data_IF_989615089148
#
_entry.id   IF_989615089148
#
_cell.length_a   1.000
_cell.length_b   1.000
_cell.length_c   1.000
_cell.angle_alpha   90.00
_cell.angle_beta   90.00
_cell.angle_gamma   90.00
#
_symmetry.space_group_name_H-M   'P 1'
#
loop_
_entity.id
_entity.type
_entity.pdbx_description
1 polymer ?
#
# COMPACT_ATOMS: atom_id res chain seq x y z
N UNK A 1 -21.36 -0.14 -37.37
CA UNK A 1 -20.34 -0.04 -37.22
C UNK A 1 -19.59 -1.53 -36.52
N UNK A 2 -19.69 -2.58 -36.79
CA UNK A 2 -19.37 -4.10 -36.33
C UNK A 2 -17.61 -3.41 -35.96
N UNK A 3 -16.92 -3.65 -34.76
CA UNK A 3 -15.76 -4.12 -34.41
C UNK A 3 -15.28 -5.66 -34.74
N UNK A 4 -14.58 -5.51 -35.96
CA UNK A 4 -13.57 -7.40 -35.76
C UNK A 4 -13.05 -6.95 -34.55
N UNK A 5 -13.35 -7.79 -33.68
CA UNK A 5 -13.06 -8.66 -32.54
C UNK A 5 -11.36 -9.91 -33.21
N UNK A 6 -10.32 -8.57 -33.54
CA UNK A 6 -9.40 -9.55 -33.53
C UNK A 6 -9.08 -10.42 -32.09
N UNK A 7 -8.70 -12.11 -31.92
CA UNK A 7 -8.57 -12.43 -30.56
C UNK A 7 -7.06 -11.66 -30.08
N UNK A 8 -6.78 -11.20 -29.41
CA UNK A 8 -5.81 -10.46 -28.10
C UNK A 8 -5.24 -11.58 -28.40
N UNK A 9 -4.11 -11.90 -29.43
CA UNK A 9 -3.23 -13.02 -29.60
C UNK A 9 -2.77 -13.67 -28.44
N UNK A 10 -2.05 -12.21 -27.63
CA UNK A 10 -1.39 -12.60 -26.30
C UNK A 10 -2.14 -11.60 -25.40
N UNK A 11 -2.12 -11.96 -24.29
CA UNK A 11 -2.35 -11.40 -22.58
C UNK A 11 -1.74 -10.15 -22.60
N UNK A 12 -0.42 -9.33 -23.72
CA UNK A 12 0.28 -8.47 -23.51
C UNK A 12 -0.20 -7.45 -25.10
N UNK A 13 -1.19 -8.13 -25.83
CA UNK A 13 -2.61 -7.54 -26.64
C UNK A 13 -3.33 -7.00 -26.26
N UNK A 14 -3.93 -7.65 -25.14
CA UNK A 14 -5.10 -7.43 -24.70
C UNK A 14 -5.04 -6.37 -23.40
N UNK A 15 -3.72 -6.51 -22.78
CA UNK A 15 -3.44 -5.45 -22.11
C UNK A 15 -3.31 -3.90 -23.01
N UNK A 16 -2.69 -3.94 -23.19
CA UNK A 16 -2.03 -2.85 -24.36
C UNK A 16 -3.58 -2.08 -24.75
N UNK A 17 -4.50 -3.23 -25.46
CA UNK A 17 -5.61 -2.38 -25.64
C UNK A 17 -6.75 -1.97 -24.59
N UNK A 18 -6.45 -2.30 -23.15
CA UNK A 18 -7.41 -2.03 -22.06
C UNK A 18 -6.36 -0.85 -21.66
N UNK A 19 -5.09 -0.38 -21.48
CA UNK A 19 -4.58 -0.06 -21.19
C UNK A 19 -5.00 1.62 -22.10
N UNK A 20 -4.71 1.20 -23.47
CA UNK A 20 -5.00 2.61 -24.18
C UNK A 20 -6.73 2.87 -24.15
N UNK A 21 -7.50 2.16 -23.69
CA UNK A 21 -9.40 2.36 -23.35
C UNK A 21 -9.25 3.07 -22.27
N UNK A 22 -8.43 2.93 -21.05
CA UNK A 22 -8.28 3.55 -19.85
C UNK A 22 -7.42 5.42 -20.32
N UNK A 23 -6.87 5.23 -20.94
CA UNK A 23 -6.37 6.42 -21.03
C UNK A 23 -7.29 7.63 -22.46
N UNK A 24 -8.25 7.17 -23.02
CA UNK A 24 -9.02 7.53 -23.50
C UNK A 24 -10.45 7.95 -23.04
N UNK A 25 -10.43 7.28 -21.73
CA UNK A 25 -11.25 7.29 -20.94
C UNK A 25 -12.79 6.75 -21.63
N UNK A 26 -12.58 5.76 -22.88
CA UNK A 26 -13.63 5.13 -23.31
C UNK A 26 -14.41 3.38 -22.82
N UNK A 27 -15.15 3.70 -22.68
CA UNK A 27 -16.16 2.61 -21.70
C UNK A 27 -15.07 2.13 -20.62
N UNK A 28 -14.53 2.93 -19.56
CA UNK A 28 -14.11 2.53 -18.36
C UNK A 28 -14.32 1.48 -17.22
N UNK A 29 -16.01 1.53 -17.67
CA UNK A 29 -16.40 -0.06 -16.43
C UNK A 29 -15.87 -1.03 -17.15
N UNK A 30 -16.71 -1.24 -18.39
CA UNK A 30 -16.29 -2.41 -19.11
C UNK A 30 -14.76 -2.73 -18.71
N UNK A 31 -13.88 -2.05 -19.16
CA UNK A 31 -12.41 -2.12 -19.65
C UNK A 31 -12.01 -2.36 -17.79
N UNK A 32 -12.29 -1.95 -16.78
CA UNK A 32 -11.92 -2.53 -15.87
C UNK A 32 -12.28 -3.61 -15.09
N UNK A 33 -13.94 -3.94 -15.67
CA UNK A 33 -14.10 -4.82 -15.63
C UNK A 33 -13.36 -6.69 -16.02
N UNK A 34 -13.03 -6.47 -17.43
CA UNK A 34 -12.27 -7.53 -18.41
C UNK A 34 -10.79 -7.08 -18.08
N UNK A 35 -10.18 -6.24 -17.51
CA UNK A 35 -8.91 -6.50 -16.83
C UNK A 35 -9.00 -7.43 -15.00
N UNK A 36 -10.03 -7.02 -14.50
CA UNK A 36 -10.20 -8.50 -13.46
C UNK A 36 -10.07 -9.74 -14.00
N UNK A 37 -11.06 -10.02 -15.23
CA UNK A 37 -11.44 -10.89 -15.83
C UNK A 37 -9.87 -11.82 -16.33
N UNK A 38 -8.97 -10.95 -16.74
CA UNK A 38 -7.68 -10.98 -17.75
C UNK A 38 -6.39 -11.80 -15.96
N UNK A 39 -6.82 -11.16 -15.72
CA UNK A 39 -5.88 -11.94 -13.80
C UNK A 39 -4.55 -11.64 -14.54
N UNK A 40 -3.88 -9.96 -14.96
CA UNK A 40 -2.69 -10.46 -14.95
C UNK A 40 -1.14 -10.02 -14.05
N UNK A 41 -0.26 -10.85 -14.73
CA UNK A 41 0.67 -11.05 -13.35
C UNK A 41 1.40 -9.29 -13.09
N UNK A 42 1.51 -8.83 -11.98
CA UNK A 42 2.47 -8.15 -11.36
C UNK A 42 2.89 -7.25 -12.57
N UNK A 43 4.05 -7.86 -12.95
CA UNK A 43 4.96 -7.51 -14.10
C UNK A 43 4.63 -7.16 -15.54
N UNK A 44 3.30 -7.12 -15.90
CA UNK A 44 2.35 -6.75 -16.86
C UNK A 44 1.75 -5.37 -16.54
N UNK A 45 1.15 -5.81 -15.22
CA UNK A 45 0.51 -4.38 -14.88
C UNK A 45 1.50 -3.05 -14.70
N UNK A 46 2.10 -3.07 -14.61
CA UNK A 46 3.28 -2.24 -13.64
C UNK A 46 3.86 -1.67 -15.87
N UNK A 47 4.13 -2.64 -16.48
CA UNK A 47 4.45 -2.01 -17.85
C UNK A 47 3.32 -1.62 -18.74
N UNK A 48 2.60 -1.49 -18.57
CA UNK A 48 1.10 -0.86 -19.10
C UNK A 48 0.84 0.40 -18.21
N UNK A 49 1.25 0.39 -16.98
CA UNK A 49 0.98 1.57 -15.87
C UNK A 49 -0.51 1.65 -15.87
N UNK A 50 -1.47 0.09 -15.49
CA UNK A 50 -2.69 0.06 -14.93
C UNK A 50 -2.91 0.42 -13.89
N UNK A 51 -2.38 0.67 -12.67
CA UNK A 51 -2.22 0.79 -11.61
C UNK A 51 -2.84 2.37 -11.40
N UNK A 52 -1.70 3.50 -12.13
CA UNK A 52 -1.94 5.07 -12.25
C UNK A 52 -2.79 4.95 -13.30
N UNK A 53 -3.35 4.40 -13.96
CA UNK A 53 -4.34 4.55 -14.91
C UNK A 53 -5.98 4.24 -14.34
N UNK A 54 -5.99 3.73 -13.24
CA UNK A 54 -6.48 3.04 -12.54
C UNK A 54 -6.75 4.03 -11.36
N UNK A 55 -5.80 4.58 -10.76
CA UNK A 55 -5.97 5.46 -9.82
C UNK A 55 -6.65 7.04 -10.02
N UNK A 56 -6.63 7.51 -11.77
CA UNK A 56 -7.28 8.33 -11.90
C UNK A 56 -9.06 8.34 -12.13
N UNK A 57 -9.37 6.89 -12.25
CA UNK A 57 -10.62 6.69 -11.86
C UNK A 57 -11.41 6.27 -10.54
N UNK A 58 -10.96 6.72 -9.77
CA UNK A 58 -11.50 6.40 -7.97
C UNK A 58 -12.31 7.38 -7.88
N UNK A 59 -12.86 8.79 -8.69
CA UNK A 59 -13.79 9.01 -8.37
C UNK A 59 -14.79 9.01 -9.28
N UNK A 60 -14.72 8.63 -10.81
CA UNK A 60 -15.70 8.40 -11.52
C UNK A 60 -16.83 7.94 -11.14
N UNK A 61 -17.62 8.91 -11.51
CA UNK A 61 -19.03 8.32 -10.95
C UNK A 61 -19.82 6.98 -11.14
N UNK A 62 -19.03 6.29 -12.45
CA UNK A 62 -20.23 4.62 -12.41
C UNK A 62 -19.00 4.10 -11.75
N UNK A 63 -17.61 3.76 -12.00
CA UNK A 63 -16.12 3.59 -11.98
C UNK A 63 -15.65 3.29 -10.72
N UNK A 64 -16.09 4.16 -9.70
CA UNK A 64 -15.40 4.38 -9.08
C UNK A 64 -14.73 3.03 -8.02
N UNK A 65 -15.97 2.17 -7.81
CA UNK A 65 -15.56 0.93 -7.31
C UNK A 65 -14.64 0.40 -7.41
N UNK A 66 -14.83 0.09 -8.89
CA UNK A 66 -14.37 -0.93 -9.78
C UNK A 66 -12.30 -0.79 -9.77
N UNK A 67 -12.14 0.64 -9.98
CA UNK A 67 -11.36 1.11 -9.93
C UNK A 67 -10.10 1.15 -8.93
N UNK A 68 -11.22 1.43 -7.58
CA UNK A 68 -10.22 1.41 -6.09
C UNK A 68 -10.49 0.03 -6.08
N UNK A 69 -10.91 -1.12 -6.34
CA UNK A 69 -10.84 -2.50 -6.48
C UNK A 69 -9.74 -3.08 -6.68
N UNK A 70 -9.42 -2.47 -7.66
CA UNK A 70 -8.41 -2.57 -9.17
C UNK A 70 -6.86 -2.11 -8.40
N UNK A 71 -6.81 -0.62 -7.82
CA UNK A 71 -5.49 -0.17 -7.04
C UNK A 71 -5.62 -0.97 -6.13
N UNK A 72 -6.43 -1.64 -5.34
CA UNK A 72 -6.16 -2.09 -3.75
C UNK A 72 -5.21 -4.39 -4.28
N UNK A 73 -6.06 -4.19 -5.11
CA UNK A 73 -5.20 -5.90 -6.24
C UNK A 73 -3.91 -5.91 -6.31
N UNK A 74 -3.83 -4.51 -6.94
CA UNK A 74 -2.32 -3.84 -7.35
C UNK A 74 -1.54 -3.58 -6.62
N UNK A 75 -1.76 -3.07 -5.22
CA UNK A 75 -1.03 -3.27 -3.97
C UNK A 75 -0.56 -4.19 -3.13
N UNK A 76 -1.72 -5.11 -3.43
CA UNK A 76 -1.39 -6.42 -2.30
C UNK A 76 -0.75 -7.12 -3.26
N UNK A 77 -0.75 -7.58 -4.77
CA UNK A 77 0.32 -8.00 -5.56
C UNK A 77 1.81 -7.49 -4.93
N UNK A 78 1.99 -5.81 -5.08
CA UNK A 78 3.48 -5.39 -5.06
C UNK A 78 3.87 -5.43 -3.34
N UNK A 79 2.96 -5.90 -2.68
CA UNK A 79 3.48 -6.18 -0.81
C UNK A 79 3.75 -7.95 -1.10
N UNK A 80 2.95 -8.73 -1.91
CA UNK A 80 3.40 -10.05 -1.31
C UNK A 80 4.59 -10.47 -2.59
N UNK A 81 5.02 -9.31 -3.02
CA UNK A 81 6.17 -9.48 -3.90
C UNK A 81 7.54 -9.20 -2.98
N UNK A 82 7.28 -8.25 -2.53
CA UNK A 82 8.45 -8.02 -1.47
C UNK A 82 8.79 -8.95 -0.56
N UNK A 83 7.82 -9.47 0.18
CA UNK A 83 7.95 -10.26 1.19
C UNK A 83 8.86 -11.72 0.62
N UNK A 84 9.66 -12.08 1.28
CA UNK A 84 10.59 -13.52 0.96
C UNK A 84 9.18 -14.80 0.88
N UNK A 85 9.78 -15.66 0.54
CA UNK A 85 8.89 -16.67 -0.06
C UNK A 85 8.93 -17.45 1.54
N UNK A 86 8.13 -17.20 2.10
CA UNK A 86 7.12 -18.24 3.36
C UNK A 86 6.10 -19.02 2.76
N UNK A 87 6.09 -20.07 2.48
CA UNK A 87 5.61 -20.99 1.93
C UNK A 87 3.80 -20.53 1.80
N UNK A 88 3.28 -21.15 0.67
CA UNK A 88 1.91 -21.48 0.67
C UNK A 88 1.10 -22.36 1.68
N UNK A 89 0.19 -21.21 2.11
CA UNK A 89 -0.60 -22.02 2.40
C UNK A 89 -2.49 -21.33 1.95
N UNK A 90 -2.85 -21.78 1.45
CA UNK A 90 -3.84 -21.85 0.92
C UNK A 90 -4.97 -22.05 2.00
N UNK A 91 -5.90 -21.16 2.45
CA UNK A 91 -7.08 -21.37 3.45
C UNK A 91 -7.72 -20.29 4.62
N UNK A 92 -8.45 -19.82 4.47
CA UNK A 92 -9.35 -19.27 5.22
C UNK A 92 -8.91 -19.35 6.35
N UNK A 93 -8.43 -18.63 7.65
CA UNK A 93 -8.67 -18.59 9.00
C UNK A 93 -9.08 -17.29 9.17
N UNK A 94 -10.16 -17.49 10.14
CA UNK A 94 -10.47 -15.85 10.84
C UNK A 94 -10.04 -16.18 12.38
N UNK A 95 -8.47 -16.49 12.35
CA UNK A 95 -7.86 -16.53 13.89
C UNK A 95 -7.55 -14.95 14.43
N UNK A 96 -8.03 -14.59 15.18
CA UNK A 96 -8.06 -13.81 16.51
C UNK A 96 -6.30 -14.01 16.93
N UNK A 97 -5.76 -12.94 17.41
CA UNK A 97 -4.85 -12.83 17.65
C UNK A 97 -4.45 -14.06 18.94
N UNK A 98 -3.20 -14.40 19.01
CA UNK A 98 -3.31 -15.88 20.01
C UNK A 98 -2.61 -14.85 21.42
N UNK A 99 -3.62 -15.07 22.37
CA UNK A 99 -3.15 -14.24 23.59
C UNK A 99 -1.51 -15.11 24.38
N UNK A 100 -1.54 -16.47 23.95
CA UNK A 100 -0.55 -16.97 24.32
C UNK A 100 0.47 -16.69 24.62
N UNK A 101 1.07 -16.10 23.64
CA UNK A 101 2.59 -15.68 23.33
C UNK A 101 3.26 -14.49 24.16
N UNK A 102 2.27 -13.63 24.74
CA UNK A 102 3.00 -12.66 25.43
C UNK A 102 3.13 -12.81 27.16
N UNK A 103 2.51 -14.34 27.74
CA UNK A 103 2.62 -14.69 28.73
C UNK A 103 3.60 -15.19 29.21
N UNK A 104 4.76 -15.68 28.10
CA UNK A 104 6.55 -16.30 28.35
C UNK A 104 6.87 -15.10 28.19
N UNK A 105 6.67 -13.87 27.73
CA UNK A 105 7.78 -13.10 28.01
C UNK A 105 7.60 -11.72 29.40
N UNK A 106 6.81 -11.95 30.36
CA UNK A 106 6.07 -11.22 31.50
C UNK A 106 6.59 -12.39 32.88
N UNK A 107 7.53 -13.42 32.93
CA UNK A 107 7.40 -14.36 33.83
C UNK A 107 9.05 -14.35 34.24
N UNK A 108 9.87 -13.17 33.54
CA UNK A 108 11.52 -13.14 33.83
C UNK A 108 11.69 -12.47 34.58
N UNK A 109 10.91 -12.46 35.99
CA UNK A 109 11.09 -11.48 36.96
C UNK A 109 10.51 -12.10 38.41
N UNK A 110 10.45 -13.09 38.67
CA UNK A 110 10.53 -12.96 40.06
C UNK A 110 11.38 -14.38 41.31
N UNK A 111 12.29 -13.24 41.81
CA UNK A 111 13.38 -14.14 43.02
C UNK A 111 13.11 -15.31 43.70
N UNK A 112 13.46 -16.20 43.73
CA UNK A 112 13.64 -17.61 44.63
C UNK A 112 13.51 -17.64 46.05
N UNK A 113 12.82 -18.24 46.45
CA UNK A 113 13.32 -19.01 47.78
C UNK A 113 12.80 -20.25 47.71
N UNK A 114 13.50 -21.15 47.25
CA UNK A 114 14.23 -22.19 48.82
C UNK A 114 13.42 -23.58 49.14
N UNK A 115 14.31 -24.80 48.48
CA UNK A 115 14.27 -26.28 49.29
C UNK A 115 13.04 -26.93 49.84
N UNK A 116 12.77 -27.32 49.33
CA UNK A 116 13.22 -28.94 49.67
C UNK A 116 12.48 -30.12 49.20
N UNK A 117 13.08 -31.83 48.87
CA UNK A 117 12.74 -32.55 48.01
C UNK A 117 11.72 -33.64 48.64
N UNK A 118 11.85 -34.78 48.57
CA UNK A 118 10.38 -35.26 47.47
C UNK A 118 9.76 -36.49 48.58
N UNK A 119 8.51 -36.99 48.22
CA UNK A 119 8.11 -38.13 48.38
C UNK A 119 5.96 -37.91 48.95
N UNK A 120 5.34 -38.84 48.38
CA UNK A 120 4.91 -40.31 47.88
C UNK A 120 3.85 -40.16 48.12
N UNK A 121 3.08 -41.32 47.15
CA UNK A 121 2.22 -42.27 47.83
C UNK A 121 0.72 -41.92 47.00
N UNK A 122 -0.18 -42.18 45.67
CA UNK A 122 -1.48 -42.57 45.83
C UNK A 122 -1.84 -43.56 46.72
N UNK A 123 -3.48 -44.03 47.26
CA UNK A 123 -4.58 -43.76 46.18
C UNK A 123 -5.69 -43.89 47.21
N UNK A 124 -6.91 -43.55 46.67
CA UNK A 124 -7.96 -44.40 46.76
C UNK A 124 -9.52 -43.43 47.54
N UNK A 125 -10.60 -43.19 46.93
CA UNK A 125 -11.93 -43.44 47.41
C UNK A 125 -12.60 -42.36 48.12
N UNK A 126 -14.29 -42.09 47.42
CA UNK A 126 -15.33 -42.07 47.59
C UNK A 126 -15.65 -40.59 48.56
N UNK A 127 -17.17 -40.19 47.87
CA UNK A 127 -18.32 -39.73 48.25
C UNK A 127 -18.27 -38.69 48.78
N UNK A 128 -19.53 -37.56 47.65
CA UNK A 128 -20.44 -36.57 47.88
C UNK A 128 -20.10 -35.23 48.64
N UNK A 129 -20.39 -34.46 47.84
CA UNK A 129 -21.15 -33.02 48.46
C UNK A 129 -21.54 -31.84 47.03
N UNK A 130 -22.02 -31.19 47.39
CA UNK A 130 -23.13 -30.96 46.56
C UNK A 130 -23.39 -29.73 44.87
N UNK A 131 -24.22 -30.28 44.86
CA UNK A 131 -24.83 -28.92 43.14
C UNK A 131 -24.31 -27.89 43.95
N UNK A 132 -23.37 -26.96 42.75
CA UNK A 132 -22.80 -25.66 42.57
C UNK A 132 -23.90 -25.34 41.82
N UNK A 133 -24.94 -24.44 42.28
CA UNK A 133 -26.04 -24.21 41.57
C UNK A 133 -24.92 -22.79 40.93
N UNK A 134 -24.58 -22.83 39.14
CA UNK A 134 -24.25 -21.62 38.88
C UNK A 134 -24.55 -20.71 39.19
N UNK A 135 -24.52 -19.82 39.79
CA UNK A 135 -24.01 -18.06 40.13
C UNK A 135 -24.04 -17.39 38.60
N UNK A 136 -24.98 -16.86 38.14
CA UNK A 136 -24.49 -15.68 36.79
C UNK A 136 -23.76 -14.75 37.37
N UNK A 137 -22.70 -14.75 37.11
CA UNK A 137 -21.85 -13.50 36.79
C UNK A 137 -22.24 -12.48 36.59
N UNK A 138 -23.16 -11.60 37.10
CA UNK A 138 -23.62 -10.32 36.55
C UNK A 138 -22.43 -9.16 36.79
N UNK A 139 -21.94 -8.86 35.40
CA UNK A 139 -20.70 -8.60 35.33
C UNK A 139 -21.42 -6.87 35.50
N UNK A 140 -21.24 -5.93 36.97
CA UNK A 140 -20.89 -5.11 36.82
C UNK A 140 -19.43 -4.41 36.71
N UNK A 141 -19.31 -4.25 35.69
CA UNK A 141 -17.93 -2.92 35.43
C UNK A 141 -18.36 -1.74 35.90
N UNK A 142 -17.25 -1.53 36.82
CA UNK A 142 -17.45 -0.27 37.47
C UNK A 142 -17.58 0.90 36.81
N UNK A 143 -18.37 2.12 37.12
CA UNK A 143 -18.35 3.23 36.64
C UNK A 143 -16.98 4.09 36.41
N UNK A 144 -16.07 3.76 37.23
CA UNK A 144 -14.62 4.18 37.23
C UNK A 144 -14.06 3.56 36.30
N UNK A 145 -13.67 2.29 36.12
CA UNK A 145 -13.44 1.15 35.00
C UNK A 145 -13.33 2.14 33.62
N UNK A 146 -14.79 2.34 33.29
CA UNK A 146 -15.03 3.04 32.16
C UNK A 146 -14.56 4.40 32.12
N UNK A 147 -14.40 5.29 32.75
CA UNK A 147 -14.29 6.61 32.77
C UNK A 147 -12.83 6.48 32.58
N UNK A 148 -11.97 5.42 33.23
CA UNK A 148 -10.52 5.46 33.65
C UNK A 148 -9.76 4.71 31.78
N UNK A 149 -11.04 4.01 31.46
CA UNK A 149 -10.90 3.41 30.15
C UNK A 149 -10.56 4.64 28.54
N UNK A 150 -11.91 5.65 29.05
CA UNK A 150 -12.07 6.87 28.26
C UNK A 150 -11.08 7.42 28.17
N UNK A 151 -10.37 7.88 29.79
CA UNK A 151 -9.53 8.54 29.87
C UNK A 151 -7.88 8.47 29.07
N UNK A 152 -7.86 7.03 28.96
CA UNK A 152 -6.39 6.18 28.38
C UNK A 152 -7.14 6.69 26.41
N UNK A 153 -8.42 6.66 26.14
CA UNK A 153 -8.39 6.69 24.67
C UNK A 153 -8.44 8.06 24.38
N UNK A 154 -8.91 8.90 25.37
CA UNK A 154 -8.46 10.50 25.01
C UNK A 154 -6.92 10.64 24.71
N UNK A 155 -6.25 10.42 25.73
CA UNK A 155 -4.75 10.31 25.86
C UNK A 155 -4.13 10.23 24.66
N UNK A 156 -4.18 8.56 24.24
CA UNK A 156 -3.90 8.12 23.30
C UNK A 156 -4.05 8.69 21.72
N UNK A 157 -5.41 9.57 22.07
CA UNK A 157 -6.04 10.49 20.55
C UNK A 157 -5.09 11.40 20.63
N UNK A 158 -4.92 12.15 21.38
CA UNK A 158 -4.34 12.90 21.58
C UNK A 158 -2.39 13.13 21.49
N UNK A 159 -2.07 11.68 21.42
CA UNK A 159 -0.63 11.56 21.09
C UNK A 159 -0.87 11.21 19.37
N UNK A 160 -1.57 10.67 19.04
CA UNK A 160 -2.10 10.08 17.17
C UNK A 160 -1.84 11.88 16.94
N UNK A 161 -2.62 12.39 17.33
CA UNK A 161 -3.19 14.08 16.82
C UNK A 161 -1.31 14.92 16.87
N UNK A 162 -0.68 14.73 18.00
CA UNK A 162 0.14 15.44 17.83
C UNK A 162 1.38 14.84 17.08
N UNK A 163 1.34 13.62 17.01
CA UNK A 163 2.36 13.08 16.43
C UNK A 163 1.92 13.01 14.61
N UNK A 164 1.15 13.15 13.97
CA UNK A 164 0.15 13.23 12.73
C UNK A 164 1.16 14.75 12.62
N UNK A 165 0.37 15.78 13.59
CA UNK A 165 0.94 16.91 13.10
C UNK A 165 2.62 17.18 13.32
N UNK A 166 3.09 16.62 13.81
CA UNK A 166 4.68 16.57 13.67
C UNK A 166 5.13 16.19 12.18
N UNK A 167 4.51 15.06 11.64
CA UNK A 167 4.84 14.51 10.31
C UNK A 167 4.62 15.69 9.73
N UNK A 168 3.11 16.26 9.13
CA UNK A 168 2.64 17.37 8.33
C UNK A 168 4.12 18.05 8.23
N UNK A 169 4.46 18.45 9.62
CA UNK A 169 5.30 19.87 9.25
C UNK A 169 5.96 19.68 8.87
N UNK A 170 6.99 18.84 9.09
CA UNK A 170 8.65 18.03 8.23
C UNK A 170 8.28 18.10 6.85
N UNK A 171 7.22 17.41 6.49
CA UNK A 171 6.52 17.65 4.79
C UNK A 171 7.05 19.39 4.19
N UNK A 172 5.58 19.77 5.53
CA UNK A 172 5.87 21.27 4.80
C UNK A 172 7.03 21.65 4.79
N UNK A 173 7.85 21.74 5.84
CA UNK A 173 9.15 22.50 5.58
C UNK A 173 9.97 21.49 4.45
N UNK A 174 10.09 20.52 4.28
CA UNK A 174 10.51 20.21 2.93
C UNK A 174 10.21 20.73 1.81
N UNK A 175 8.90 20.91 1.47
CA UNK A 175 8.10 21.86 0.46
C UNK A 175 8.80 22.73 0.43
N UNK A 176 8.68 23.50 1.81
CA UNK A 176 9.36 25.00 1.67
C UNK A 176 10.93 25.30 1.50
N UNK A 177 11.72 24.38 1.62
CA UNK A 177 12.83 24.46 1.18
C UNK A 177 12.84 24.37 -0.39
N UNK A 178 12.27 23.17 -0.89
CA UNK A 178 12.11 22.97 -2.60
C UNK A 178 11.89 24.05 -3.04
N UNK A 179 11.02 25.05 -2.89
CA UNK A 179 10.41 26.59 -3.12
C UNK A 179 11.62 27.29 -3.32
N UNK A 180 12.16 27.50 -2.13
CA UNK A 180 13.17 28.15 -2.04
C UNK A 180 14.57 28.06 -3.19
N UNK A 181 14.83 26.83 -3.07
CA UNK A 181 16.00 26.24 -4.14
C UNK A 181 15.27 26.49 -5.72
N UNK A 182 14.20 26.51 -6.00
CA UNK A 182 13.69 26.95 -7.08
C UNK A 182 13.81 28.41 -7.14
N UNK A 183 13.33 29.18 -6.53
CA UNK A 183 13.65 30.65 -6.69
C UNK A 183 15.19 30.75 -6.92
N UNK A 184 16.09 30.50 -5.83
CA UNK A 184 17.46 30.50 -6.26
C UNK A 184 17.61 30.32 -7.04
N UNK A 185 17.60 29.20 -8.01
CA UNK A 185 17.71 28.78 -9.00
C UNK A 185 17.35 29.80 -10.02
N UNK A 186 15.98 30.25 -10.22
CA UNK A 186 15.46 31.10 -11.21
C UNK A 186 16.65 32.38 -10.96
N UNK A 187 16.79 33.37 -9.72
CA UNK A 187 17.11 34.59 -9.84
C UNK A 187 18.68 33.84 -10.34
N UNK A 188 19.68 32.84 -9.96
CA UNK A 188 20.60 32.42 -10.61
C UNK A 188 20.84 33.16 -11.82
N UNK A 189 19.85 31.71 -12.71
CA UNK A 189 19.67 31.95 -14.21
C UNK A 189 19.67 33.44 -14.72
N UNK A 190 18.75 34.23 -13.92
CA UNK A 190 18.58 35.81 -14.48
C UNK A 190 20.03 36.92 -14.11
N UNK A 191 20.62 36.90 -13.49
CA UNK A 191 22.56 36.97 -13.34
C UNK A 191 22.54 36.11 -14.10
N UNK A 192 22.90 34.98 -14.52
CA UNK A 192 23.88 34.32 -15.36
C UNK A 192 23.30 35.15 -16.60
N UNK A 193 22.20 35.55 -17.47
CA UNK A 193 21.68 35.56 -18.55
C UNK A 193 22.16 37.72 -18.84
N UNK A 194 22.15 38.17 -17.68
CA UNK A 194 22.08 39.69 -17.65
C UNK A 194 23.79 39.89 -17.76
N UNK A 195 25.07 38.61 -17.14
CA UNK A 195 25.97 38.60 -17.84
C UNK A 195 26.18 38.24 -19.06
N UNK A 196 25.75 37.17 -19.63
CA UNK A 196 25.83 36.47 -20.92
C UNK A 196 25.56 37.39 -22.12
N UNK A 197 24.48 38.68 -21.54
CA UNK A 197 24.33 39.67 -22.77
C UNK A 197 25.22 40.73 -22.62
N UNK A 198 26.44 40.53 -21.59
CA UNK A 198 27.47 41.47 -21.46
C UNK A 198 28.69 41.27 -22.81
N UNK A 199 28.87 39.92 -23.18
CA UNK A 199 30.38 39.08 -23.54
C UNK A 199 29.74 38.92 -25.03
N UNK A 200 29.91 39.71 -25.74
CA UNK A 200 30.00 39.23 -26.94
C UNK A 200 29.11 38.75 -28.24
N UNK A 201 28.89 39.83 -28.98
CA UNK A 201 28.55 39.63 -30.25
C UNK A 201 29.27 38.41 -31.10
N UNK A 202 29.15 37.78 -31.97
CA UNK A 202 29.15 36.78 -32.53
C UNK A 202 29.70 35.62 -32.28
N UNK A 203 28.37 34.82 -32.80
CA UNK A 203 28.42 33.83 -33.35
C UNK A 203 27.41 32.97 -34.36
N UNK A 204 26.50 32.98 -34.56
CA UNK A 204 25.23 32.61 -35.25
C UNK A 204 25.59 31.38 -36.04
N UNK A 205 25.17 30.26 -35.60
CA UNK A 205 24.77 29.06 -36.56
C UNK A 205 24.05 28.03 -35.18
N UNK A 206 22.60 27.96 -35.94
CA UNK A 206 21.79 27.07 -35.15
C UNK A 206 22.14 25.57 -36.02
N UNK A 207 22.77 24.97 -34.80
CA UNK A 207 23.16 23.18 -35.39
C UNK A 207 21.51 22.23 -36.10
N UNK A 208 21.61 22.18 -37.25
CA UNK A 208 20.50 21.55 -38.26
C UNK A 208 20.87 20.15 -37.63
N UNK A 209 19.74 19.76 -37.13
CA UNK A 209 19.87 17.66 -36.90
C UNK A 209 19.68 17.46 -38.77
N UNK A 210 21.22 16.49 -38.69
CA UNK A 210 21.13 16.20 -39.79
C UNK A 210 19.69 14.79 -39.78
N UNK A 211 18.67 14.61 -40.97
CA UNK A 211 18.12 13.71 -41.57
C UNK A 211 19.10 12.49 -41.84
N UNK A 212 19.00 11.16 -41.42
CA UNK A 212 19.60 10.22 -42.22
C UNK A 212 18.38 9.56 -43.25
N UNK A 213 18.67 10.06 -44.40
CA UNK A 213 17.83 9.31 -45.81
C UNK A 213 18.46 7.86 -45.77
N UNK A 214 17.52 7.44 -45.70
CA UNK A 214 18.13 5.63 -47.00
C UNK A 214 18.84 4.52 -45.74
N UNK A 215 17.47 3.28 -45.75
CA UNK A 215 17.91 2.45 -46.57
C UNK A 215 16.49 1.42 -46.91
N UNK A 216 15.35 1.82 -47.65
CA UNK A 216 14.79 0.97 -48.41
C UNK A 216 15.04 -0.58 -48.77
N UNK A 217 14.64 -1.41 -47.94
CA UNK A 217 14.75 -3.31 -48.55
C UNK A 217 13.59 -2.89 -49.75
N UNK A 218 14.63 -2.90 -50.68
CA UNK A 218 13.87 -3.66 -52.01
C UNK A 218 13.36 -4.76 -51.89
N UNK A 219 11.95 -5.19 -51.67
CA UNK A 219 10.83 -6.85 -51.98
C UNK A 219 11.55 -7.13 -53.46
N UNK A 220 12.35 -8.48 -53.75
CA UNK A 220 12.35 -9.35 -54.93
C UNK A 220 10.85 -9.77 -54.59
N UNK A 221 9.96 -9.78 -55.77
CA UNK A 221 9.32 -11.07 -56.36
C UNK A 221 9.97 -12.26 -56.70
#
# INVERSE_FOLDING_TARGET
>A
MSYTTRPAATMNDALRILSTCLQSGHKVQETLEFLFDLNAPLQLLRQYNIKMLATRYIMHPVAKNDARRLVAVCNRLEKSALSPPTTTATGMSRKRPNTDAIEELISCKRTKPIVSAPKSKSPTATKEGPNQRHQSILTQTSREEQKKQEERIARNFQRRKALEAARIKDSEEKRRRQLIAIEEYKQQRLQAVQFEGSDSKENQKPIKPKTRRGNCYKCRY
#
